data_IF_907526936315
#
_entry.id   IF_907526936315
#
_cell.length_a   1.000
_cell.length_b   1.000
_cell.length_c   1.000
_cell.angle_alpha   90.00
_cell.angle_beta   90.00
_cell.angle_gamma   90.00
#
_symmetry.space_group_name_H-M   'P 1'
#
loop_
_entity.id
_entity.type
_entity.pdbx_description
1 polymer ?
#
# COMPACT_ATOMS: atom_id res chain seq x y z
N UNK A 1 -12.78 12.31 6.89
CA UNK A 1 -11.64 11.98 5.16
C UNK A 1 -11.31 13.00 4.54
N UNK A 2 -10.12 13.06 4.27
CA UNK A 2 -9.66 13.99 3.18
C UNK A 2 -9.86 13.32 1.73
N UNK A 3 -9.84 14.17 0.81
CA UNK A 3 -9.71 13.97 -0.48
C UNK A 3 -8.13 13.63 -1.36
N UNK A 4 -7.72 12.82 -0.14
CA UNK A 4 -5.77 12.65 -0.47
C UNK A 4 -5.57 11.21 -0.59
N UNK A 5 -4.77 10.76 -1.53
CA UNK A 5 -4.09 9.60 -1.58
C UNK A 5 -2.75 9.59 -1.06
N UNK A 6 -2.37 9.13 -0.03
CA UNK A 6 -1.12 9.13 0.55
C UNK A 6 -0.16 7.65 -0.09
N UNK A 7 1.09 8.05 -0.20
CA UNK A 7 2.16 6.63 -0.18
C UNK A 7 2.62 6.24 1.13
N UNK A 8 2.48 4.80 1.28
CA UNK A 8 3.60 4.39 2.68
C UNK A 8 4.74 4.28 2.56
N UNK A 9 5.94 4.74 3.61
CA UNK A 9 7.08 4.91 3.19
C UNK A 9 7.78 3.13 2.94
N UNK A 10 7.45 2.29 3.26
CA UNK A 10 7.71 0.88 3.50
C UNK A 10 7.28 -0.11 3.69
N UNK A 11 8.09 -1.28 3.75
CA UNK A 11 7.43 -2.86 4.01
C UNK A 11 6.19 -3.15 4.96
N UNK A 12 6.02 -1.64 6.40
CA UNK A 12 5.53 -1.73 7.27
C UNK A 12 4.90 -0.46 7.42
N UNK A 13 3.78 -0.31 8.05
CA UNK A 13 3.46 0.95 8.64
C UNK A 13 4.17 1.04 9.91
N UNK A 14 4.71 2.29 9.55
CA UNK A 14 5.61 2.42 11.25
C UNK A 14 4.34 3.30 12.25
N UNK A 15 4.90 3.17 13.50
CA UNK A 15 4.19 4.14 14.31
C UNK A 15 3.81 5.58 14.15
N UNK A 16 4.71 6.10 13.89
CA UNK A 16 4.27 7.66 13.14
C UNK A 16 3.59 7.86 11.99
N UNK A 17 3.74 6.63 11.01
CA UNK A 17 2.93 7.02 9.81
C UNK A 17 1.31 6.10 10.74
N UNK A 18 1.20 5.40 11.52
CA UNK A 18 -0.42 4.75 11.94
C UNK A 18 -0.87 6.04 12.67
N UNK A 19 0.07 7.03 13.50
CA UNK A 19 -0.28 8.14 14.01
C UNK A 19 -0.86 9.40 13.09
N UNK A 20 -0.34 9.50 12.02
CA UNK A 20 -0.04 10.57 11.19
C UNK A 20 -1.37 10.24 10.43
N UNK A 21 -1.65 8.88 9.98
CA UNK A 21 -2.73 8.31 8.86
C UNK A 21 -3.70 8.18 9.46
N UNK A 22 -3.91 8.24 10.84
CA UNK A 22 -5.07 8.46 11.84
C UNK A 22 -5.91 9.56 11.69
N UNK A 23 -4.69 10.37 12.14
CA UNK A 23 -5.40 12.16 12.13
C UNK A 23 -5.24 12.81 10.90
N UNK A 24 -4.58 12.43 9.89
CA UNK A 24 -4.85 12.38 8.13
C UNK A 24 -6.49 12.43 7.86
N UNK A 25 -6.80 11.20 8.05
CA UNK A 25 -8.04 9.91 7.68
C UNK A 25 -8.11 10.36 6.44
N UNK A 26 -7.40 9.89 5.21
CA UNK A 26 -7.04 10.03 3.93
C UNK A 26 -8.12 9.13 3.02
N UNK A 27 -8.50 9.27 1.72
CA UNK A 27 -9.51 8.54 0.87
C UNK A 27 -8.91 7.61 0.69
N UNK A 28 -7.62 6.67 0.69
CA UNK A 28 -7.18 6.09 0.38
C UNK A 28 -5.61 6.06 0.29
N UNK A 29 -4.88 4.76 -0.10
CA UNK A 29 -3.19 4.55 -0.13
C UNK A 29 -2.88 4.03 -1.51
N UNK A 30 -1.49 4.78 -1.84
CA UNK A 30 -1.10 4.01 -3.37
C UNK A 30 0.03 2.74 -2.77
N UNK A 31 0.25 2.18 -3.55
CA UNK A 31 1.70 1.09 -3.01
C UNK A 31 2.83 1.69 -4.59
N UNK A 32 4.16 1.90 -3.83
CA UNK A 32 5.07 1.80 -4.98
C UNK A 32 5.89 0.89 -4.73
N UNK A 33 6.86 0.46 -5.68
CA UNK A 33 8.00 -0.61 -5.25
C UNK A 33 8.67 -1.07 -4.41
N UNK A 34 8.48 0.07 -3.52
CA UNK A 34 9.44 -0.02 -1.80
C UNK A 34 8.31 -0.58 -1.10
N UNK A 35 7.59 -1.08 -1.47
CA UNK A 35 6.35 -1.55 -0.90
C UNK A 35 5.81 -2.67 -0.88
N UNK A 36 6.98 -3.26 -1.95
CA UNK A 36 6.39 -5.05 -2.41
C UNK A 36 7.57 -5.56 -2.36
N UNK A 37 7.33 -6.18 -1.31
CA UNK A 37 8.14 -7.71 -0.62
C UNK A 37 7.54 -8.66 -0.94
N UNK A 38 7.21 -9.76 -0.19
CA UNK A 38 6.55 -11.22 -1.07
C UNK A 38 4.64 -11.40 -0.57
N UNK A 39 3.80 -12.26 -1.24
CA UNK A 39 2.80 -11.75 -1.20
C UNK A 39 2.55 -11.99 0.57
N UNK A 40 2.89 -12.59 1.65
CA UNK A 40 2.43 -12.65 2.53
C UNK A 40 2.70 -11.19 3.64
N UNK A 41 4.08 -10.35 3.23
CA UNK A 41 4.32 -8.84 3.97
C UNK A 41 3.17 -8.07 3.33
N UNK A 42 3.28 -7.79 1.33
CA UNK A 42 1.88 -7.20 1.05
C UNK A 42 0.63 -7.35 1.74
N UNK A 43 0.06 -8.83 2.08
CA UNK A 43 -1.06 -9.23 2.34
C UNK A 43 -1.16 -8.28 3.97
N UNK A 44 -0.38 -8.57 4.98
CA UNK A 44 0.04 -8.21 6.02
C UNK A 44 0.20 -6.69 6.05
N UNK A 45 0.99 -5.91 5.52
CA UNK A 45 0.63 -4.15 5.13
C UNK A 45 -0.86 -4.13 4.71
N UNK A 46 -1.02 -4.96 3.61
CA UNK A 46 -2.63 -4.02 3.64
C UNK A 46 -3.33 -4.47 4.67
N UNK A 47 -3.64 -5.49 5.51
CA UNK A 47 -4.25 -5.58 6.61
C UNK A 47 -4.30 -4.78 7.02
N UNK A 48 -2.92 -3.80 8.02
CA UNK A 48 -2.91 -2.99 9.11
C UNK A 48 -3.27 -1.96 8.33
N UNK A 49 -2.83 -1.23 7.09
CA UNK A 49 -3.97 -0.28 6.49
C UNK A 49 -5.26 -0.28 7.09
N UNK A 50 -6.07 -1.33 6.74
CA UNK A 50 -8.02 -1.73 7.17
C UNK A 50 -8.01 -1.78 8.42
N UNK A 51 -6.98 -2.26 9.03
CA UNK A 51 -7.15 -2.08 10.19
C UNK A 51 -7.05 -0.83 11.17
N UNK A 52 -5.72 -0.23 11.02
CA UNK A 52 -5.65 1.41 11.07
C UNK A 52 -6.59 2.10 10.65
N UNK A 53 -7.47 2.16 9.47
CA UNK A 53 -8.15 2.61 9.12
C UNK A 53 -9.83 2.24 9.55
N UNK A 54 -9.98 1.16 10.36
CA UNK A 54 -11.32 0.41 10.52
C UNK A 54 -12.02 0.78 9.01
N UNK A 55 -11.86 0.36 7.96
CA UNK A 55 -12.18 0.51 6.99
C UNK A 55 -11.97 -0.71 5.82
N UNK A 56 -12.77 -1.83 5.91
CA UNK A 56 -12.54 -2.57 4.65
C UNK A 56 -12.32 -2.39 3.60
N UNK A 57 -13.03 -1.26 3.37
CA UNK A 57 -13.51 -0.71 1.70
C UNK A 57 -12.32 0.51 1.46
N UNK A 58 -11.37 0.42 2.18
CA UNK A 58 -10.66 1.47 1.97
C UNK A 58 -9.99 1.06 0.58
N UNK A 59 -9.61 2.52 -0.44
CA UNK A 59 -8.97 2.35 -1.76
C UNK A 59 -7.37 1.96 -1.33
N UNK A 60 -6.56 0.86 -2.03
CA UNK A 60 -4.99 0.75 -1.78
C UNK A 60 -4.98 0.51 -3.53
N UNK A 61 -4.36 1.33 -3.87
CA UNK A 61 -3.98 1.40 -5.02
C UNK A 61 -2.52 0.71 -5.57
N UNK A 62 -2.17 0.61 -6.67
CA UNK A 62 -0.94 0.41 -7.47
C UNK A 62 -0.78 0.71 -8.77
N UNK A 63 0.50 1.04 -9.34
CA UNK A 63 0.45 0.81 -10.74
C UNK A 63 1.23 -0.12 -11.11
N UNK A 64 0.24 -0.93 -11.48
CA UNK A 64 0.44 -2.39 -12.19
C UNK A 64 -0.03 -3.05 -13.47
N UNK A 65 0.61 -2.02 -14.29
CA UNK A 65 0.09 -1.57 -15.58
C UNK A 65 1.32 -3.01 -16.70
N UNK A 66 2.78 -3.35 -16.27
CA UNK A 66 2.84 -4.44 -16.97
C UNK A 66 4.37 -3.68 -17.91
N UNK A 67 5.23 -4.18 -18.31
CA UNK A 67 6.19 -4.01 -18.97
C UNK A 67 7.27 -2.84 -18.07
N UNK A 68 7.88 -1.95 -18.36
CA UNK A 68 8.29 -0.63 -17.73
C UNK A 68 7.26 0.09 -16.26
N UNK A 69 6.18 0.30 -16.11
CA UNK A 69 4.90 0.55 -15.30
C UNK A 69 4.87 -0.69 -14.45
N UNK A 70 5.49 -1.32 -14.00
CA UNK A 70 5.62 -2.49 -12.91
C UNK A 70 5.96 -2.37 -11.49
N UNK A 71 5.18 -2.33 -10.23
CA UNK A 71 6.52 -2.13 -9.13
C UNK A 71 5.89 -3.81 -8.01
N UNK A 72 4.94 -4.39 -8.58
CA UNK A 72 5.13 -5.84 -8.28
C UNK A 72 6.02 -6.78 -9.59
N UNK A 73 7.26 -7.11 -9.20
CA UNK A 73 8.03 -7.89 -10.54
C UNK A 73 9.20 -8.89 -9.86
N UNK A 74 9.48 -9.96 -11.01
CA UNK A 74 10.07 -10.99 -10.59
C UNK A 74 11.47 -10.86 -9.67
N UNK A 75 11.62 -11.49 -8.70
CA UNK A 75 11.44 -13.04 -9.36
C UNK A 75 10.20 -13.81 -7.74
N UNK A 76 9.78 -12.23 -7.74
CA UNK A 76 8.64 -12.84 -6.72
C UNK A 76 7.10 -12.59 -6.75
N UNK A 77 7.45 -11.89 -7.89
CA UNK A 77 5.82 -11.58 -8.35
C UNK A 77 6.35 -12.15 -10.01
N UNK A 78 4.78 -12.67 -10.31
CA UNK A 78 5.51 -12.71 -12.12
C UNK A 78 5.21 -11.56 -13.32
N UNK A 79 6.28 -11.56 -14.10
CA UNK A 79 6.08 -10.71 -14.58
C UNK A 79 4.73 -10.81 -15.31
N UNK A 80 4.44 -9.25 -15.64
CA UNK A 80 2.94 -8.77 -16.49
C UNK A 80 3.24 -7.58 -17.69
N UNK A 81 2.78 -8.12 -18.55
CA UNK A 81 1.26 -8.52 -18.61
C UNK A 81 2.72 -10.25 -18.91
#
# INVERSE_FOLDING_TARGET
MKPVIFGVSGLQLTDDERAFFQEANPLGYILFKRNCGDPAQMKALTDSIREMTGRDDVPILIDQEGGRVARMQPPVWPAFP
#
